data_IF_252946098346
#
_entry.id   IF_252946098346
#
_cell.length_a   1.000
_cell.length_b   1.000
_cell.length_c   1.000
_cell.angle_alpha   90.00
_cell.angle_beta   90.00
_cell.angle_gamma   90.00
#
_symmetry.space_group_name_H-M   'P 1'
#
loop_
_entity.id
_entity.type
_entity.pdbx_description
1 polymer ?
#
# COMPACT_ATOMS: atom_id res chain seq x y z
N UNK A 1 -15.57 25.85 -2.10
CA UNK A 1 -14.68 24.87 -2.26
C UNK A 1 -15.06 23.45 -1.14
N UNK A 2 -15.55 22.39 -1.99
CA UNK A 2 -16.02 21.50 -0.95
C UNK A 2 -14.43 20.56 -1.02
N UNK A 3 -14.35 20.15 0.74
CA UNK A 3 -13.74 19.26 0.90
C UNK A 3 -13.36 17.96 0.68
N UNK A 4 -12.09 17.24 0.53
CA UNK A 4 -13.18 16.32 0.26
C UNK A 4 -13.08 15.58 1.93
N UNK A 5 -13.82 14.43 2.09
CA UNK A 5 -13.62 14.26 3.55
C UNK A 5 -12.29 13.10 3.95
N UNK A 6 -11.62 12.90 4.92
CA UNK A 6 -10.73 12.58 5.79
C UNK A 6 -10.73 11.02 5.17
N UNK A 7 -11.90 10.39 5.27
CA UNK A 7 -12.67 8.70 5.41
C UNK A 7 -12.99 8.75 3.75
N UNK A 8 -12.62 9.60 2.85
CA UNK A 8 -13.46 9.20 1.70
C UNK A 8 -12.92 7.89 0.82
N UNK A 9 -13.84 7.25 0.14
CA UNK A 9 -13.50 6.19 -0.82
C UNK A 9 -13.02 6.48 -2.01
N UNK A 10 -12.37 5.91 -2.42
CA UNK A 10 -11.66 5.75 -3.49
C UNK A 10 -12.65 5.98 -4.86
N UNK A 11 -13.87 5.80 -4.64
CA UNK A 11 -15.23 6.30 -5.60
C UNK A 11 -15.65 7.67 -5.11
N UNK A 12 -15.38 8.35 -4.37
CA UNK A 12 -15.68 9.67 -3.68
C UNK A 12 -14.35 10.23 -4.07
N UNK A 13 -13.20 10.04 -4.17
CA UNK A 13 -12.22 11.64 -4.42
C UNK A 13 -12.32 10.82 -5.68
N UNK A 14 -12.45 10.00 -6.38
CA UNK A 14 -12.93 9.96 -8.20
C UNK A 14 -13.55 10.91 -8.95
N UNK A 15 -14.93 10.80 -8.31
CA UNK A 15 -15.92 11.73 -8.55
C UNK A 15 -15.58 13.07 -8.03
N UNK A 16 -15.10 13.42 -6.55
CA UNK A 16 -14.36 14.83 -6.11
C UNK A 16 -13.76 15.27 -7.90
N UNK A 17 -12.44 14.36 -8.24
CA UNK A 17 -11.55 14.88 -9.25
C UNK A 17 -11.83 14.79 -10.01
N UNK A 18 -13.37 14.45 -10.75
CA UNK A 18 -13.92 14.73 -11.79
C UNK A 18 -13.17 13.31 -12.66
N UNK A 19 -12.62 12.56 -12.57
CA UNK A 19 -11.80 11.25 -13.09
C UNK A 19 -12.92 10.45 -13.83
N UNK A 20 -12.25 10.32 -14.81
CA UNK A 20 -12.95 9.05 -15.80
C UNK A 20 -11.77 7.38 -15.42
N UNK A 21 -11.86 6.49 -15.80
CA UNK A 21 -11.49 5.33 -14.88
C UNK A 21 -10.39 4.99 -15.65
N UNK A 22 -10.25 5.57 -16.78
CA UNK A 22 -8.73 5.85 -17.36
C UNK A 22 -8.01 6.74 -16.90
N UNK A 23 -8.19 7.74 -16.39
CA UNK A 23 -7.93 9.09 -15.87
C UNK A 23 -7.57 8.93 -14.54
N UNK A 24 -8.55 8.04 -14.03
CA UNK A 24 -7.76 7.67 -12.43
C UNK A 24 -7.34 6.66 -12.39
N UNK A 25 -6.77 5.92 -13.58
CA UNK A 25 -6.05 4.81 -12.94
C UNK A 25 -4.70 5.29 -13.51
N UNK A 26 -4.75 6.51 -14.70
CA UNK A 26 -3.23 7.53 -14.67
C UNK A 26 -3.07 7.95 -13.36
N UNK A 27 -3.67 8.79 -13.00
CA UNK A 27 -3.46 9.12 -11.60
C UNK A 27 -2.90 8.13 -10.70
N UNK A 28 -3.51 7.27 -10.55
CA UNK A 28 -3.08 6.65 -9.35
C UNK A 28 -1.96 5.69 -9.37
N UNK A 29 -1.17 5.86 -11.05
CA UNK A 29 -0.20 5.39 -11.12
C UNK A 29 0.75 6.00 -11.04
N UNK A 30 0.55 7.61 -11.58
CA UNK A 30 1.63 9.06 -11.64
C UNK A 30 1.52 8.62 -9.49
N UNK A 31 0.96 9.31 -9.31
CA UNK A 31 0.92 8.71 -7.51
C UNK A 31 2.18 7.83 -6.89
N UNK A 32 1.76 6.52 -7.34
CA UNK A 32 2.24 5.59 -6.64
C UNK A 32 3.77 5.59 -7.16
N UNK A 33 4.40 6.29 -8.12
CA UNK A 33 5.59 6.65 -8.38
C UNK A 33 6.03 7.73 -7.95
N UNK A 34 5.21 8.30 -7.78
CA UNK A 34 6.10 9.62 -6.89
C UNK A 34 6.07 9.14 -5.34
N UNK A 35 5.28 8.47 -4.76
CA UNK A 35 5.68 7.82 -3.26
C UNK A 35 6.50 6.72 -3.49
N UNK A 36 6.99 5.70 -4.19
CA UNK A 36 8.33 5.17 -4.13
C UNK A 36 9.23 5.96 -3.85
N UNK A 37 9.15 7.15 -4.90
CA UNK A 37 10.38 8.14 -4.88
C UNK A 37 10.72 8.40 -3.58
N UNK A 38 9.36 9.23 -2.89
CA UNK A 38 9.63 9.82 -1.88
C UNK A 38 10.10 8.55 -0.56
N UNK A 39 9.41 7.46 -0.57
CA UNK A 39 10.18 6.30 -0.05
C UNK A 39 11.60 5.91 0.05
N UNK A 40 12.08 5.87 -0.81
CA UNK A 40 13.17 5.89 -1.34
C UNK A 40 14.10 7.37 -0.98
N UNK A 41 13.83 8.15 -0.88
CA UNK A 41 14.57 9.40 -0.21
C UNK A 41 14.29 8.98 0.81
N UNK A 42 13.16 8.72 2.13
CA UNK A 42 13.18 9.22 3.33
C UNK A 42 12.25 8.17 3.63
N UNK A 43 12.98 6.55 3.90
CA UNK A 43 12.46 5.55 4.60
C UNK A 43 11.61 6.08 6.21
N UNK A 44 10.06 5.65 5.67
CA UNK A 44 9.01 6.02 7.12
C UNK A 44 8.56 7.04 7.10
N UNK A 45 8.52 8.17 5.69
CA UNK A 45 7.82 9.33 5.63
C UNK A 45 6.36 9.10 5.56
N UNK A 46 5.61 9.90 6.97
CA UNK A 46 4.46 10.05 6.65
C UNK A 46 4.09 11.47 5.86
N UNK A 47 3.04 11.41 4.99
CA UNK A 47 2.40 12.63 4.16
C UNK A 47 2.57 14.03 5.16
N UNK A 48 1.75 13.59 6.25
CA UNK A 48 1.29 14.66 7.43
C UNK A 48 2.79 15.46 8.10
N UNK A 49 3.89 14.83 7.79
CA UNK A 49 5.18 15.12 8.16
C UNK A 49 5.99 15.60 7.03
N UNK A 50 5.45 15.48 5.84
CA UNK A 50 6.53 15.88 4.64
C UNK A 50 5.85 18.03 5.21
N UNK A 51 7.04 18.83 4.81
CA UNK A 51 7.53 19.26 4.63
C UNK A 51 6.38 20.87 3.77
N UNK A 52 5.75 22.22 4.26
CA UNK A 52 5.04 22.71 2.96
C UNK A 52 5.70 22.62 0.99
N UNK A 53 6.57 22.97 1.32
CA UNK A 53 7.53 23.17 0.39
C UNK A 53 7.45 21.82 -0.66
N UNK A 54 7.98 20.89 0.31
CA UNK A 54 8.05 19.74 -0.69
C UNK A 54 6.31 18.89 -1.13
N UNK A 55 5.67 19.44 -0.48
CA UNK A 55 4.31 19.07 -0.44
C UNK A 55 3.88 19.87 -1.88
N UNK A 56 4.30 20.76 -1.93
CA UNK A 56 3.80 22.02 -2.93
C UNK A 56 4.79 20.94 -4.40
N UNK A 57 5.79 21.45 -4.09
CA UNK A 57 6.92 20.76 -5.42
C UNK A 57 6.12 19.04 -5.83
N UNK A 58 5.62 18.16 -4.98
CA UNK A 58 4.80 17.14 -4.82
C UNK A 58 3.66 17.39 -6.03
N UNK A 59 3.16 18.53 -5.38
CA UNK A 59 1.37 18.73 -6.04
C UNK A 59 2.12 19.00 -7.58
N UNK A 60 2.82 19.83 -7.66
CA UNK A 60 3.36 20.68 -9.17
C UNK A 60 3.75 19.30 -9.96
N UNK A 61 4.44 18.95 -9.48
CA UNK A 61 5.11 17.31 -10.23
C UNK A 61 3.98 16.30 -10.95
N UNK A 62 3.17 15.84 -9.70
CA UNK A 62 1.90 15.31 -10.20
C UNK A 62 0.71 16.36 -11.49
N UNK A 63 0.91 17.41 -11.30
CA UNK A 63 -0.26 17.73 -12.19
C UNK A 63 0.97 18.17 -13.40
N UNK A 64 1.90 18.19 -13.37
CA UNK A 64 2.90 18.43 -14.56
C UNK A 64 2.36 17.09 -15.33
N UNK A 65 2.61 16.09 -14.49
CA UNK A 65 2.56 14.32 -15.34
C UNK A 65 1.22 14.61 -15.63
N UNK A 66 0.50 14.92 -15.13
CA UNK A 66 -1.06 14.78 -15.49
C UNK A 66 -1.49 15.55 -16.79
N UNK A 67 -0.93 16.93 -16.37
CA UNK A 67 -0.88 17.98 -18.20
C UNK A 67 -0.58 17.00 -19.44
N UNK A 68 0.96 16.50 -18.93
CA UNK A 68 1.51 15.44 -20.30
C UNK A 68 0.66 14.54 -20.98
N UNK A 69 -0.32 14.32 -20.07
CA UNK A 69 -1.26 13.32 -20.44
C UNK A 69 -2.74 13.99 -21.15
N UNK A 70 -2.39 15.07 -20.63
CA UNK A 70 -4.04 15.75 -21.38
C UNK A 70 -4.99 15.56 -20.45
N UNK A 71 -4.45 15.12 -18.95
CA UNK A 71 -5.43 14.84 -18.03
C UNK A 71 -5.94 16.45 -16.82
N UNK A 72 -6.70 16.86 -16.79
CA UNK A 72 -6.88 17.66 -15.94
C UNK A 72 -6.00 18.15 -14.34
N UNK A 73 -6.18 19.05 -13.92
CA UNK A 73 -5.43 19.75 -12.95
C UNK A 73 -6.16 18.93 -11.45
N UNK A 74 -5.36 18.75 -11.00
CA UNK A 74 -5.99 18.44 -9.11
C UNK A 74 -5.56 19.46 -7.88
N UNK A 75 -6.72 19.10 -7.39
CA UNK A 75 -6.48 19.83 -6.34
C UNK A 75 -5.43 19.29 -5.06
N UNK A 76 -4.98 19.98 -3.80
CA UNK A 76 -4.11 19.50 -3.45
C UNK A 76 -5.04 18.34 -2.17
N UNK A 77 -6.16 18.24 -1.57
CA UNK A 77 -6.72 17.52 -0.99
C UNK A 77 -7.11 16.33 -1.05
N UNK A 78 -7.09 15.91 -2.96
CA UNK A 78 -7.13 14.85 -3.51
C UNK A 78 -5.32 13.99 -3.19
N UNK A 79 -4.83 14.82 -3.75
CA UNK A 79 -3.89 14.33 -3.58
C UNK A 79 -3.35 13.48 -2.31
N UNK A 80 -2.76 14.94 -1.68
CA UNK A 80 -2.66 14.46 0.14
C UNK A 80 -3.64 13.05 0.47
N UNK A 81 -5.24 12.74 0.18
CA UNK A 81 -5.22 11.93 0.45
C UNK A 81 -4.74 10.27 0.11
N UNK A 82 -4.50 10.61 -1.02
CA UNK A 82 -4.00 9.31 -2.20
C UNK A 82 -2.75 9.24 -1.57
N UNK A 83 -1.78 9.96 -1.05
CA UNK A 83 -0.56 9.97 -0.87
C UNK A 83 -0.12 9.33 0.67
N UNK A 84 -0.82 10.14 1.44
CA UNK A 84 -0.85 9.26 2.95
C UNK A 84 -1.35 7.86 3.12
N UNK A 85 -2.75 7.58 1.86
CA UNK A 85 -2.68 6.08 1.59
C UNK A 85 -1.91 4.97 1.35
N UNK A 86 -1.43 5.85 0.29
CA UNK A 86 0.14 4.98 -0.98
C UNK A 86 1.35 4.66 0.20
N UNK A 87 1.74 6.03 1.06
CA UNK A 87 2.85 5.97 1.66
C UNK A 87 2.54 4.74 3.23
N UNK A 88 0.87 5.06 3.53
CA UNK A 88 0.87 4.03 4.47
C UNK A 88 1.24 2.42 4.12
N UNK A 89 0.31 2.34 2.77
CA UNK A 89 0.37 0.87 2.35
C UNK A 89 1.58 0.67 2.36
N UNK A 90 2.54 0.95 1.36
CA UNK A 90 3.52 0.43 0.90
C UNK A 90 4.69 0.30 2.19
N UNK A 91 4.68 1.23 3.52
CA UNK A 91 5.52 0.63 4.74
C UNK A 91 5.08 -0.56 5.42
N UNK A 92 3.61 -0.98 5.20
CA UNK A 92 3.01 -2.03 5.58
C UNK A 92 3.31 -3.19 4.77
N UNK A 93 3.95 -3.49 3.29
CA UNK A 93 4.22 -3.77 2.91
C UNK A 93 6.07 -4.40 3.16
N UNK A 94 6.59 -3.37 3.21
CA UNK A 94 8.45 -3.34 3.56
C UNK A 94 8.07 -3.89 5.07
N UNK A 95 7.46 -4.03 5.73
CA UNK A 95 7.15 -4.87 7.49
C UNK A 95 6.56 -6.02 7.27
N UNK A 96 6.27 -6.30 6.42
CA UNK A 96 5.17 -7.59 6.04
C UNK A 96 6.14 -8.93 5.22
N UNK A 97 7.33 -8.01 4.39
CA UNK A 97 8.16 -8.84 3.77
C UNK A 97 9.56 -9.04 4.70
N UNK A 98 9.84 -8.28 5.82
CA UNK A 98 10.64 -8.80 6.57
C UNK A 98 10.16 -9.66 7.08
N UNK A 99 8.96 -9.99 7.61
CA UNK A 99 8.50 -11.33 8.96
C UNK A 99 8.44 -12.21 7.44
N UNK A 100 7.64 -12.05 6.53
CA UNK A 100 7.96 -13.56 5.59
C UNK A 100 9.75 -14.25 5.26
N UNK A 101 10.68 -13.35 5.24
CA UNK A 101 11.52 -13.60 5.07
C UNK A 101 12.71 -14.91 6.70
N UNK A 102 11.93 -14.66 7.68
CA UNK A 102 12.14 -15.21 8.77
C UNK A 102 11.13 -16.57 9.19
N UNK A 103 10.06 -16.55 8.80
CA UNK A 103 9.24 -17.81 8.38
C UNK A 103 10.08 -18.73 7.10
N UNK A 104 10.05 -18.62 6.12
CA UNK A 104 10.97 -18.98 5.13
C UNK A 104 12.26 -20.26 5.38
N UNK A 105 12.99 -19.17 6.38
CA UNK A 105 14.27 -20.16 6.73
C UNK A 105 13.78 -21.09 7.83
N UNK A 106 13.30 -21.47 8.54
CA UNK A 106 12.01 -21.95 9.53
C UNK A 106 11.91 -23.87 9.15
N UNK A 107 10.94 -23.28 7.64
CA UNK A 107 10.07 -24.33 7.02
C UNK A 107 10.90 -25.23 6.00
N UNK A 108 12.92 -24.99 5.90
CA UNK A 108 13.59 -25.90 4.87
C UNK A 108 13.78 -27.07 5.82
N UNK A 109 13.48 -27.09 7.10
CA UNK A 109 14.17 -28.46 7.79
C UNK A 109 13.60 -29.63 8.19
N UNK A 110 12.44 -29.45 8.21
CA UNK A 110 11.05 -30.72 7.94
C UNK A 110 10.73 -31.38 6.62
N UNK A 111 11.28 -31.44 6.06
CA UNK A 111 10.81 -32.54 4.58
C UNK A 111 12.00 -33.34 4.65
N UNK A 112 11.40 -34.37 5.58
CA UNK A 112 12.23 -35.53 5.03
C UNK A 112 12.14 -37.00 6.63
N UNK A 113 10.54 -37.17 6.46
CA UNK A 113 10.17 -38.49 7.12
C UNK A 113 8.18 -38.66 6.83
N UNK A 114 8.42 -39.11 5.35
CA UNK A 114 6.87 -39.33 5.09
C UNK A 114 6.84 -40.99 6.00
N UNK A 115 5.95 -41.16 7.01
CA UNK A 115 4.84 -42.06 7.40
C UNK A 115 3.89 -42.24 7.87
N UNK A 116 2.76 -42.84 7.51
CA UNK A 116 1.25 -42.79 7.76
C UNK A 116 0.88 -43.19 8.91
N UNK A 117 -0.04 -42.53 9.34
CA UNK A 117 -1.02 -43.08 10.50
C UNK A 117 -0.65 -44.12 11.70
N UNK A 118 -0.18 -44.26 12.46
CA UNK A 118 -0.31 -45.60 13.29
C UNK A 118 -1.56 -45.09 14.66
N UNK A 119 -2.33 -45.97 14.04
CA UNK A 119 -3.64 -46.23 15.16
C UNK A 119 -2.82 -46.70 16.24
N UNK A 120 -3.25 -46.28 17.90
CA UNK A 120 -2.55 -46.73 19.24
C UNK A 120 -3.50 -47.93 19.02
N UNK A 121 -2.68 -49.33 19.54
CA UNK A 121 -3.53 -50.58 19.86
C UNK A 121 -3.97 -50.04 21.58
N UNK A 122 -5.45 -50.76 21.29
CA UNK A 122 -6.13 -51.24 22.41
C UNK A 122 -5.59 -51.33 23.81
N UNK A 123 -5.44 -51.12 25.35
CA UNK A 123 -4.64 -51.29 26.46
C UNK A 123 -6.17 -51.35 27.65
N UNK A 124 -6.25 -52.56 27.95
CA UNK A 124 -7.17 -53.12 28.39
C UNK A 124 -7.01 -52.79 30.07
N UNK A 125 -6.00 -52.39 30.40
CA UNK A 125 -5.74 -51.78 31.60
C UNK A 125 -6.32 -50.96 31.82
N UNK A 126 -6.46 -50.11 31.63
CA UNK A 126 -6.66 -48.89 31.39
C UNK A 126 -8.20 -47.98 30.56
N UNK A 127 -8.83 -49.33 30.55
CA UNK A 127 -10.00 -48.89 29.73
C UNK A 127 -11.27 -49.84 30.26
N UNK A 128 -11.36 -50.10 31.40
CA UNK A 128 -11.96 -51.28 32.59
C UNK A 128 -11.85 -52.76 32.72
#
# INVERSE_FOLDING_TARGET
MTRLPDKATAEEAKRYGGFDDVSWRRFLTITKEVARVLIKKTPNLLWKNVRYNEKMEVKDKINEELRKDAIGEVEYDLIGWRLSRVLGALRHMEAQSSTKKANDAADASLLEAAEPSTTRPYDPVRDI
#
